data_IF_040181639423
#
_entry.id   IF_040181639423
#
_cell.length_a   1.000
_cell.length_b   1.000
_cell.length_c   1.000
_cell.angle_alpha   90.00
_cell.angle_beta   90.00
_cell.angle_gamma   90.00
#
_symmetry.space_group_name_H-M   'P 1'
#
loop_
_entity.id
_entity.type
_entity.pdbx_description
1 polymer ?
#
# COMPACT_ATOMS: atom_id res chain seq x y z
N UNK A 1 -14.89 30.74 -5.57
CA UNK A 1 -13.87 31.58 -5.69
C UNK A 1 -13.34 31.72 -3.92
N UNK A 2 -11.86 32.33 -3.84
CA UNK A 2 -11.71 32.31 -2.41
C UNK A 2 -11.21 33.71 -2.51
N UNK A 3 -12.57 34.45 -1.21
CA UNK A 3 -12.48 35.71 -1.44
C UNK A 3 -11.65 36.48 -0.94
N UNK A 4 -10.41 36.03 0.20
CA UNK A 4 -9.66 36.17 0.91
C UNK A 4 -8.26 36.11 0.85
N UNK A 5 -7.31 36.41 1.59
CA UNK A 5 -5.90 36.07 1.29
C UNK A 5 -5.63 34.54 1.58
N UNK A 6 -6.40 34.38 2.91
CA UNK A 6 -6.78 33.05 3.95
C UNK A 6 -6.90 32.13 3.36
N UNK A 7 -8.32 32.03 2.38
CA UNK A 7 -8.50 31.28 1.76
C UNK A 7 -7.96 30.66 0.55
N UNK A 8 -7.20 31.71 -0.27
CA UNK A 8 -6.38 31.67 -1.90
C UNK A 8 -5.19 30.40 -1.36
N UNK A 9 -4.43 30.74 0.19
CA UNK A 9 -3.18 30.03 0.60
C UNK A 9 -4.00 28.75 1.35
N UNK A 10 -5.15 28.76 1.68
CA UNK A 10 -5.60 27.15 2.17
C UNK A 10 -5.72 26.60 0.55
N UNK A 11 -5.87 26.81 -0.37
CA UNK A 11 -6.35 26.34 -1.54
C UNK A 11 -4.92 25.46 -2.09
N UNK A 12 -4.05 26.38 -2.30
CA UNK A 12 -2.75 25.99 -2.61
C UNK A 12 -1.75 25.21 -1.62
N UNK A 13 -2.19 25.21 -0.45
CA UNK A 13 -1.72 24.43 0.43
C UNK A 13 -1.97 23.09 0.28
N UNK A 14 -3.56 23.01 0.13
CA UNK A 14 -4.37 21.96 -0.14
C UNK A 14 -4.33 21.17 -1.12
N UNK A 15 -3.78 21.57 -2.15
CA UNK A 15 -3.59 20.89 -3.70
C UNK A 15 -2.07 20.67 -3.51
N UNK A 16 -1.24 21.26 -2.84
CA UNK A 16 0.31 20.64 -2.51
C UNK A 16 -0.27 19.28 -2.20
N UNK A 17 -0.50 19.52 -0.87
CA UNK A 17 -0.91 17.96 -0.11
C UNK A 17 -1.73 17.23 -0.67
N UNK A 18 -2.09 17.35 -1.63
CA UNK A 18 -3.35 16.69 -2.36
C UNK A 18 -2.32 16.11 -3.32
N UNK A 19 -1.76 16.29 -4.14
CA UNK A 19 -0.81 15.86 -4.61
C UNK A 19 0.02 14.98 -4.05
N UNK A 20 1.08 15.05 -3.43
CA UNK A 20 1.93 14.13 -2.41
C UNK A 20 0.84 13.14 -1.69
N UNK A 21 0.20 13.02 -1.32
CA UNK A 21 -0.63 11.79 -0.83
C UNK A 21 -1.10 10.96 -1.80
N UNK A 22 -1.41 11.86 -3.35
CA UNK A 22 -1.87 11.27 -4.24
C UNK A 22 -1.25 10.16 -4.85
N UNK A 23 0.70 10.17 -4.71
CA UNK A 23 1.55 9.27 -5.56
C UNK A 23 1.59 8.51 -4.33
N UNK A 24 1.86 8.61 -2.87
CA UNK A 24 1.56 7.47 -1.88
C UNK A 24 0.71 6.70 -2.09
N UNK A 25 -0.29 7.32 -1.93
CA UNK A 25 -2.08 6.06 -2.08
C UNK A 25 -1.76 5.51 -3.63
N UNK A 26 -1.63 5.83 -4.39
CA UNK A 26 -1.52 5.35 -5.86
C UNK A 26 -0.30 3.87 -5.46
N UNK A 27 0.88 4.47 -5.41
CA UNK A 27 1.91 3.41 -5.05
C UNK A 27 1.55 2.30 -4.08
N UNK A 28 0.80 2.24 -2.95
CA UNK A 28 0.94 1.16 -2.12
C UNK A 28 -0.26 0.43 -2.84
N UNK A 29 -1.75 1.61 -3.71
CA UNK A 29 -2.24 0.58 -3.87
C UNK A 29 -2.18 -0.53 -5.42
N UNK A 30 -0.93 -0.07 -6.11
CA UNK A 30 0.14 -0.45 -6.75
C UNK A 30 0.01 -2.08 -6.24
N UNK A 31 1.35 -1.59 -5.42
CA UNK A 31 2.15 -2.48 -4.97
C UNK A 31 1.03 -3.78 -4.39
N UNK A 32 -0.04 -3.37 -3.32
CA UNK A 32 -0.94 -4.18 -2.79
C UNK A 32 -1.27 -5.02 -3.89
N UNK A 33 -1.51 -4.65 -5.25
CA UNK A 33 -2.67 -5.42 -6.35
C UNK A 33 -1.33 -6.48 -6.97
N UNK A 34 0.07 -5.78 -7.02
CA UNK A 34 0.75 -6.97 -7.53
C UNK A 34 1.37 -8.10 -6.67
N UNK A 35 1.05 -7.59 -5.07
CA UNK A 35 1.21 -8.75 -3.77
C UNK A 35 -0.07 -9.86 -3.81
N UNK A 36 -1.00 -9.21 -4.19
CA UNK A 36 -2.28 -9.76 -4.56
C UNK A 36 -2.14 -11.11 -5.67
N UNK A 37 -1.82 -10.26 -6.67
CA UNK A 37 -1.31 -11.06 -7.96
C UNK A 37 -0.47 -12.12 -7.81
N UNK A 38 0.53 -11.94 -7.14
CA UNK A 38 1.44 -12.89 -6.89
C UNK A 38 1.56 -14.03 -5.83
N UNK A 39 0.44 -13.73 -5.12
CA UNK A 39 -0.51 -14.97 -4.26
C UNK A 39 -1.08 -15.80 -4.79
N UNK A 40 -1.80 -14.71 -5.60
CA UNK A 40 -3.06 -15.70 -6.28
C UNK A 40 -2.34 -16.72 -7.65
N UNK A 41 -1.00 -16.32 -8.21
CA UNK A 41 -0.38 -17.05 -9.13
C UNK A 41 0.16 -18.33 -8.03
N UNK A 42 0.95 -18.12 -7.08
CA UNK A 42 1.26 -18.73 -6.32
C UNK A 42 0.31 -20.03 -5.63
N UNK A 43 -0.78 -19.23 -5.61
CA UNK A 43 -1.73 -20.58 -4.90
C UNK A 43 -2.29 -22.04 -6.20
N UNK A 44 -1.75 -21.11 -7.55
CA UNK A 44 -2.31 -21.99 -8.69
C UNK A 44 -1.31 -23.35 -9.05
N UNK A 45 -0.23 -22.72 -9.35
CA UNK A 45 1.30 -23.08 -8.99
C UNK A 45 2.40 -23.18 -7.97
N UNK A 46 2.48 -24.27 -7.39
CA UNK A 46 3.57 -23.63 -5.69
C UNK A 46 4.74 -23.85 -6.22
N UNK A 47 5.35 -22.89 -6.45
CA UNK A 47 6.83 -22.67 -7.18
C UNK A 47 7.85 -21.72 -6.31
N UNK A 48 8.84 -21.99 -6.18
CA UNK A 48 10.15 -21.57 -5.09
C UNK A 48 10.52 -19.87 -5.38
N UNK A 49 10.55 -19.91 -7.36
CA UNK A 49 10.47 -18.74 -7.80
C UNK A 49 9.30 -17.43 -7.39
N UNK A 50 8.14 -18.27 -7.47
CA UNK A 50 7.24 -17.51 -7.38
C UNK A 50 6.86 -16.84 -5.71
N UNK A 51 7.13 -17.86 -4.71
CA UNK A 51 7.34 -17.40 -3.51
C UNK A 51 8.39 -16.51 -3.16
N UNK A 52 9.45 -16.45 -3.73
CA UNK A 52 10.47 -15.12 -4.34
C UNK A 52 9.50 -14.03 -4.05
N UNK A 53 8.99 -13.96 -5.29
CA UNK A 53 8.40 -12.69 -6.20
C UNK A 53 7.32 -12.39 -5.03
N UNK A 54 6.99 -13.27 -4.35
CA UNK A 54 5.69 -12.61 -2.96
C UNK A 54 6.52 -11.81 -1.93
N UNK A 55 7.35 -12.28 -1.24
CA UNK A 55 8.21 -12.05 -0.86
C UNK A 55 9.40 -10.53 -0.90
N UNK A 56 9.77 -10.51 -2.02
CA UNK A 56 10.06 -9.18 -2.51
C UNK A 56 8.54 -8.17 -2.90
N UNK A 57 7.62 -8.19 -3.02
CA UNK A 57 6.57 -7.84 -3.69
C UNK A 57 5.88 -6.86 -1.66
N UNK A 58 5.67 -7.92 -1.04
CA UNK A 58 5.49 -7.67 0.23
C UNK A 58 6.42 -6.97 0.65
N UNK A 59 7.20 -6.74 0.71
CA UNK A 59 8.25 -6.18 1.74
C UNK A 59 8.47 -4.71 0.94
N UNK A 60 8.78 -4.72 -0.68
CA UNK A 60 8.40 -3.61 -1.17
C UNK A 60 7.17 -2.87 -0.60
N UNK A 61 5.70 -3.54 -0.27
CA UNK A 61 5.06 -3.14 -0.02
C UNK A 61 4.59 -2.62 1.46
N UNK A 62 5.46 -2.85 2.46
CA UNK A 62 5.45 -2.97 3.80
C UNK A 62 6.22 -1.79 3.81
N UNK A 63 7.61 -1.74 3.29
CA UNK A 63 8.47 -0.32 3.19
C UNK A 63 7.54 0.85 2.68
N UNK A 64 6.78 0.78 2.40
CA UNK A 64 5.95 2.17 1.65
C UNK A 64 4.77 2.42 2.30
N UNK A 65 4.13 1.46 2.91
CA UNK A 65 3.21 1.53 3.85
C UNK A 65 3.77 2.22 5.25
N UNK A 66 4.78 1.95 5.48
CA UNK A 66 5.52 2.54 7.37
C UNK A 66 5.98 4.21 6.41
N UNK A 67 6.42 4.13 5.41
CA UNK A 67 6.77 5.39 4.96
C UNK A 67 5.48 6.48 4.89
N UNK A 68 4.46 6.11 4.21
CA UNK A 68 3.50 6.87 4.28
C UNK A 68 2.74 6.83 5.74
N UNK A 69 2.89 5.95 6.52
CA UNK A 69 2.42 6.62 7.78
C UNK A 69 3.36 7.56 9.14
N UNK A 70 4.64 7.55 8.63
CA UNK A 70 5.37 8.27 9.18
C UNK A 70 5.97 9.39 8.60
N UNK A 71 5.04 9.53 7.20
CA UNK A 71 4.59 11.15 6.42
C UNK A 71 3.09 11.40 6.40
N UNK A 72 2.75 11.07 7.57
CA UNK A 72 1.01 11.46 8.07
C UNK A 72 -0.03 11.20 6.70
N UNK A 73 0.26 10.61 5.62
CA UNK A 73 0.08 10.33 4.67
C UNK A 73 -1.03 9.38 4.65
N UNK A 74 -1.30 8.34 5.36
CA UNK A 74 -1.69 7.20 6.03
C UNK A 74 -2.27 6.95 8.16
N UNK A 75 -3.25 7.16 8.75
CA UNK A 75 -3.03 6.82 10.33
C UNK A 75 -2.79 5.65 10.43
N UNK A 76 -1.92 5.22 11.54
CA UNK A 76 -1.30 4.17 11.80
C UNK A 76 -2.34 2.64 11.91
N UNK A 77 -3.19 3.13 12.43
CA UNK A 77 -4.36 1.84 11.97
C UNK A 77 -4.70 1.69 10.51
N UNK A 78 -4.21 2.53 9.57
CA UNK A 78 -5.09 2.35 8.46
C UNK A 78 -3.83 1.52 8.22
N UNK A 79 -2.32 2.15 7.91
CA UNK A 79 -1.26 1.39 7.74
C UNK A 79 -1.49 -0.35 8.47
N UNK A 80 -1.66 -0.59 9.79
CA UNK A 80 -1.82 -1.40 10.11
C UNK A 80 -3.00 -2.90 9.55
N UNK A 81 -3.83 -1.91 9.15
CA UNK A 81 -5.10 -2.79 8.46
C UNK A 81 -4.56 -3.20 7.32
N UNK A 82 -3.80 -2.34 6.59
CA UNK A 82 -3.54 -3.03 5.30
C UNK A 82 -2.03 -4.27 5.74
N UNK A 83 -1.11 -4.30 6.15
CA UNK A 83 -0.39 -5.33 6.49
C UNK A 83 -1.05 -6.52 6.87
N UNK A 84 -1.72 -6.42 7.72
CA UNK A 84 -2.77 -7.14 8.34
C UNK A 84 -3.52 -8.01 7.05
N UNK A 85 -3.92 -7.51 6.38
CA UNK A 85 -4.41 -7.88 5.53
C UNK A 85 -3.89 -8.55 4.24
N UNK A 86 -2.16 -8.24 3.86
CA UNK A 86 -1.40 -8.94 3.21
C UNK A 86 -1.01 -10.15 3.86
N UNK A 87 -0.76 -9.77 5.46
CA UNK A 87 -0.24 -11.37 5.56
C UNK A 87 -1.55 -12.02 6.14
N UNK A 88 -2.75 -11.97 6.31
CA UNK A 88 -3.73 -12.78 5.94
C UNK A 88 -3.94 -13.88 4.34
N UNK A 89 -3.41 -12.97 3.43
CA UNK A 89 -3.69 -13.11 2.35
C UNK A 89 -2.53 -14.60 2.45
N UNK A 90 -1.36 -14.43 2.43
CA UNK A 90 -0.06 -15.45 2.25
C UNK A 90 -0.28 -15.97 3.52
N UNK A 91 -0.98 -16.19 4.17
CA UNK A 91 -1.34 -17.53 5.50
C UNK A 91 -2.42 -18.64 4.92
N UNK A 92 -3.04 -17.58 4.18
CA UNK A 92 -4.27 -18.71 3.15
C UNK A 92 -3.33 -19.27 2.00
N UNK A 93 -2.55 -18.66 1.98
CA UNK A 93 -2.04 -19.23 0.44
C UNK A 93 -1.12 -20.39 1.09
N UNK A 94 -0.85 -20.33 1.62
CA UNK A 94 -0.07 -21.43 2.47
C UNK A 94 -0.21 -22.46 3.13
N UNK A 95 -1.50 -21.88 3.49
CA UNK A 95 -2.13 -22.67 4.80
C UNK A 95 -3.17 -24.06 3.65
N UNK A 96 -3.59 -23.64 2.51
CA UNK A 96 -3.77 -24.32 1.06
C UNK A 96 -3.02 -25.67 0.84
N UNK A 97 -1.98 -25.31 0.57
CA UNK A 97 -0.71 -26.02 0.05
C UNK A 97 -0.10 -27.04 0.95
N UNK A 98 -0.56 -26.97 2.37
CA UNK A 98 -0.35 -27.92 3.26
C UNK A 98 -1.28 -28.98 3.73
#
# INVERSE_FOLDING_TARGET
>A
MANTKSALKRIEISERNRLRNKSYKSAIRTLMKKTFLAVDSYKASPNEEALEQVQKNLSSAYSKIDKAVKRNVLHGNNGARKKARLAKALKQATTVAS
#
